data_IF_460966801354
#
_entry.id   IF_460966801354
#
_cell.length_a   1.000
_cell.length_b   1.000
_cell.length_c   1.000
_cell.angle_alpha   90.00
_cell.angle_beta   90.00
_cell.angle_gamma   90.00
#
_symmetry.space_group_name_H-M   'P 1'
#
loop_
_entity.id
_entity.type
_entity.pdbx_description
1 polymer ?
#
# COMPACT_ATOMS: atom_id res chain seq x y z
N UNK A 1 5.52 -36.29 58.10
CA UNK A 1 4.46 -34.70 58.23
C UNK A 1 5.06 -33.61 57.67
N UNK A 2 4.26 -32.80 56.95
CA UNK A 2 3.02 -32.43 56.46
C UNK A 2 2.94 -30.92 56.13
N UNK A 3 2.63 -30.45 54.86
CA UNK A 3 1.41 -29.18 54.69
C UNK A 3 2.10 -27.99 55.12
N UNK A 4 2.26 -26.99 54.49
CA UNK A 4 1.33 -26.41 53.60
C UNK A 4 1.54 -24.94 53.11
N UNK A 5 2.13 -24.89 51.70
CA UNK A 5 1.71 -23.26 51.13
C UNK A 5 1.05 -23.46 49.93
N UNK A 6 0.24 -22.21 49.89
CA UNK A 6 -1.13 -22.86 48.55
C UNK A 6 -0.89 -22.19 47.57
N UNK A 7 -1.12 -22.64 46.59
CA UNK A 7 -1.54 -22.50 44.98
C UNK A 7 -2.33 -21.19 44.90
N UNK A 8 -1.82 -20.44 44.84
CA UNK A 8 -2.95 -19.16 43.93
C UNK A 8 -3.16 -19.19 42.49
N UNK A 9 -4.15 -19.49 41.80
CA UNK A 9 -3.98 -19.78 40.76
C UNK A 9 -4.64 -18.47 40.31
N UNK A 10 -4.31 -18.25 38.79
CA UNK A 10 -4.63 -17.14 37.89
C UNK A 10 -5.80 -17.51 37.27
N UNK A 11 -7.02 -17.19 37.82
CA UNK A 11 -8.34 -17.86 37.23
C UNK A 11 -8.79 -16.12 36.29
N UNK A 12 -7.89 -15.72 36.21
CA UNK A 12 -8.06 -14.34 34.64
C UNK A 12 -8.51 -14.48 33.28
N UNK A 13 -7.33 -15.60 33.03
CA UNK A 13 -7.30 -15.55 31.28
C UNK A 13 -8.27 -15.86 30.43
N UNK A 14 -9.05 -16.83 30.96
CA UNK A 14 -10.39 -17.59 30.54
C UNK A 14 -11.23 -16.83 29.37
N UNK A 15 -11.41 -15.39 30.09
CA UNK A 15 -12.76 -14.46 29.87
C UNK A 15 -11.78 -14.12 27.93
N UNK A 16 -10.83 -13.14 28.79
CA UNK A 16 -10.30 -12.58 27.46
C UNK A 16 -9.40 -13.60 26.17
N UNK A 17 -9.53 -14.80 26.60
CA UNK A 17 -8.90 -16.12 25.63
C UNK A 17 -10.16 -16.17 24.70
N UNK A 18 -11.12 -16.47 25.50
CA UNK A 18 -12.81 -16.38 24.67
C UNK A 18 -13.18 -15.27 23.93
N UNK A 19 -13.11 -14.03 24.52
CA UNK A 19 -13.56 -12.64 23.66
C UNK A 19 -13.06 -12.64 22.56
N UNK A 20 -11.58 -13.51 22.31
CA UNK A 20 -10.44 -12.99 21.41
C UNK A 20 -10.87 -13.91 20.53
N UNK A 21 -10.72 -15.72 20.59
CA UNK A 21 -11.14 -16.66 19.87
C UNK A 21 -12.36 -16.01 19.33
N UNK A 22 -13.86 -15.72 19.53
CA UNK A 22 -14.48 -14.88 19.12
C UNK A 22 -14.47 -13.74 18.21
N UNK A 23 -14.03 -12.59 18.45
CA UNK A 23 -13.31 -11.49 17.30
C UNK A 23 -12.75 -12.57 15.65
N UNK A 24 -11.59 -13.69 16.35
CA UNK A 24 -11.02 -14.10 15.09
C UNK A 24 -12.20 -14.93 13.99
N UNK A 25 -13.58 -15.76 14.61
CA UNK A 25 -14.58 -16.15 14.06
C UNK A 25 -15.41 -15.05 13.41
N UNK A 26 -15.41 -14.12 14.01
CA UNK A 26 -16.61 -12.92 13.12
C UNK A 26 -15.66 -11.95 12.29
N UNK A 27 -14.32 -11.96 12.77
CA UNK A 27 -13.40 -11.62 11.11
C UNK A 27 -13.48 -12.10 10.60
N UNK A 28 -12.92 -13.74 10.23
CA UNK A 28 -13.22 -14.45 8.92
C UNK A 28 -14.56 -14.45 8.36
N UNK A 29 -15.39 -14.54 9.06
CA UNK A 29 -16.83 -15.28 8.02
C UNK A 29 -17.33 -13.63 7.78
N UNK A 30 -17.08 -12.52 8.64
CA UNK A 30 -17.43 -11.02 7.41
C UNK A 30 -16.17 -11.19 6.27
N UNK A 31 -14.48 -11.59 6.52
CA UNK A 31 -13.88 -11.80 5.14
C UNK A 31 -14.52 -12.86 4.15
N UNK A 32 -15.17 -13.73 4.58
CA UNK A 32 -15.56 -14.53 3.71
C UNK A 32 -17.43 -13.99 3.24
N UNK A 33 -17.94 -13.17 3.67
CA UNK A 33 -19.02 -12.73 3.28
C UNK A 33 -18.88 -11.49 1.97
N UNK A 34 -17.80 -11.07 2.42
CA UNK A 34 -16.89 -9.92 1.63
C UNK A 34 -16.77 -10.76 0.57
N UNK A 35 -16.21 -11.97 0.67
CA UNK A 35 -15.34 -12.61 -1.04
C UNK A 35 -16.97 -13.36 -1.40
N UNK A 36 -17.71 -13.98 -0.92
CA UNK A 36 -18.97 -13.99 -1.60
C UNK A 36 -19.98 -13.10 -2.52
N UNK A 37 -20.05 -11.95 -1.72
CA UNK A 37 -20.44 -10.81 -2.35
C UNK A 37 -19.87 -10.60 -3.40
N UNK A 38 -18.65 -10.18 -3.37
CA UNK A 38 -17.75 -10.15 -4.90
C UNK A 38 -17.76 -10.89 -6.01
N UNK A 39 -18.44 -12.40 -5.29
CA UNK A 39 -18.63 -13.12 -6.78
C UNK A 39 -20.10 -13.51 -7.31
N UNK A 40 -20.81 -12.70 -6.46
CA UNK A 40 -21.92 -12.82 -6.75
C UNK A 40 -22.85 -11.30 -7.84
N UNK A 41 -21.71 -10.33 -8.27
CA UNK A 41 -22.68 -9.69 -9.11
C UNK A 41 -22.25 -9.98 -10.32
N UNK A 42 -23.31 -9.76 -11.09
CA UNK A 42 -23.96 -9.78 -12.72
C UNK A 42 -23.18 -8.84 -13.06
N UNK A 43 -22.21 -9.06 -14.38
CA UNK A 43 -21.99 -8.08 -15.47
C UNK A 43 -22.66 -7.25 -16.17
N UNK A 44 -22.85 -5.99 -15.91
CA UNK A 44 -23.84 -5.63 -17.23
C UNK A 44 -23.39 -5.21 -18.10
N UNK A 45 -23.86 -5.71 -19.26
CA UNK A 45 -24.45 -6.27 -20.64
C UNK A 45 -24.58 -4.81 -21.35
N UNK A 46 -23.27 -4.07 -22.37
CA UNK A 46 -23.45 -3.32 -23.15
C UNK A 46 -24.64 -2.97 -24.38
N UNK A 47 -25.60 -2.31 -23.92
CA UNK A 47 -26.21 -1.88 -25.30
C UNK A 47 -26.05 -1.30 -26.18
N UNK A 48 -25.51 -1.38 -27.45
CA UNK A 48 -25.11 -0.34 -28.71
C UNK A 48 -26.40 -0.29 -29.03
N UNK A 49 -27.15 0.73 -29.00
CA UNK A 49 -28.14 1.43 -29.61
C UNK A 49 -27.49 2.23 -31.41
N UNK A 50 -27.81 1.68 -32.38
CA UNK A 50 -27.63 2.62 -33.32
C UNK A 50 -29.03 3.30 -33.77
N UNK A 51 -28.41 4.29 -34.52
CA UNK A 51 -30.08 5.45 -34.28
C UNK A 51 -29.62 5.48 -36.01
N UNK A 52 -30.78 5.15 -37.04
CA UNK A 52 -30.55 4.90 -38.16
C UNK A 52 -31.58 6.54 -38.65
N UNK A 53 -31.03 7.12 -39.54
CA UNK A 53 -31.85 8.14 -40.35
C UNK A 53 -33.22 7.72 -41.33
N UNK A 54 -34.75 8.27 -40.85
CA UNK A 54 -35.26 8.11 -42.01
C UNK A 54 -36.75 9.68 -40.93
N UNK A 55 -37.02 10.27 -41.65
CA UNK A 55 -36.99 11.49 -42.39
C UNK A 55 -38.71 11.86 -42.92
N UNK A 56 -38.78 13.27 -43.17
CA UNK A 56 -40.41 13.65 -43.49
C UNK A 56 -40.81 14.09 -42.21
N UNK A 57 -41.99 14.73 -42.38
CA UNK A 57 -41.74 16.71 -42.92
C UNK A 57 -43.10 17.36 -42.21
N UNK A 58 -43.11 18.61 -42.16
CA UNK A 58 -43.98 19.68 -42.45
C UNK A 58 -44.75 19.86 -41.07
N UNK A 59 -45.16 20.93 -40.33
CA UNK A 59 -44.79 22.77 -41.06
C UNK A 59 -45.12 23.12 -39.90
N UNK A 60 -44.84 24.71 -39.96
CA UNK A 60 -44.60 25.73 -38.76
C UNK A 60 -44.12 26.86 -38.61
N UNK A 61 -44.39 27.79 -39.33
CA UNK A 61 -43.23 29.00 -39.06
C UNK A 61 -44.66 29.94 -38.49
N UNK A 62 -44.82 30.99 -38.05
CA UNK A 62 -43.63 32.49 -37.97
C UNK A 62 -42.72 33.20 -37.02
N UNK A 63 -42.06 33.73 -37.28
CA UNK A 63 -41.31 34.87 -36.53
C UNK A 63 -40.46 35.13 -35.28
N UNK A 64 -39.55 35.43 -35.13
CA UNK A 64 -39.16 36.87 -36.01
C UNK A 64 -37.55 37.17 -35.43
N UNK A 65 -36.81 37.81 -36.69
CA UNK A 65 -35.43 38.42 -36.60
C UNK A 65 -35.91 40.07 -37.15
N UNK A 66 -34.60 41.16 -37.51
CA UNK A 66 -33.58 40.88 -37.55
C UNK A 66 -32.28 41.40 -37.35
N UNK A 67 -31.15 41.72 -38.07
CA UNK A 67 -30.12 42.30 -38.06
C UNK A 67 -29.28 42.81 -37.36
N UNK A 68 -27.91 43.44 -36.95
CA UNK A 68 -26.97 43.86 -38.84
C UNK A 68 -25.51 44.02 -37.89
N UNK A 69 -24.51 44.35 -38.46
CA UNK A 69 -23.95 43.79 -40.04
C UNK A 69 -22.54 43.69 -39.85
N UNK A 70 -21.83 43.26 -41.17
CA UNK A 70 -20.06 43.41 -41.35
C UNK A 70 -18.60 43.63 -40.56
N UNK A 71 -18.21 43.37 -40.83
CA UNK A 71 -17.13 43.37 -41.79
C UNK A 71 -15.90 42.53 -42.38
N UNK A 72 -15.19 41.17 -43.10
CA UNK A 72 -14.19 42.20 -44.16
C UNK A 72 -13.13 41.91 -43.82
N UNK A 73 -12.30 41.63 -44.98
CA UNK A 73 -10.33 41.85 -45.07
C UNK A 73 -9.86 40.54 -44.56
N UNK A 74 -9.68 39.06 -45.48
CA UNK A 74 -8.75 39.12 -46.85
C UNK A 74 -6.97 39.54 -46.96
N UNK A 75 -6.74 38.32 -47.68
CA UNK A 75 -5.35 38.62 -48.31
C UNK A 75 -4.95 36.62 -48.75
N UNK A 76 -4.95 36.36 -49.67
CA UNK A 76 -4.65 36.04 -50.95
C UNK A 76 -3.60 34.95 -50.82
N UNK A 77 -3.47 33.99 -51.99
CA UNK A 77 -2.17 33.84 -52.83
C UNK A 77 -1.60 32.29 -51.76
N UNK A 78 -1.13 31.29 -52.07
CA UNK A 78 -0.57 30.53 -53.59
C UNK A 78 -1.45 29.50 -53.98
N UNK A 79 -0.84 29.28 -55.49
CA UNK A 79 -1.96 27.72 -56.37
C UNK A 79 -0.11 26.76 -56.65
N UNK A 80 -1.24 25.72 -56.72
CA UNK A 80 -0.33 24.69 -57.32
C UNK A 80 -1.28 23.62 -57.73
N UNK A 81 -1.17 23.31 -58.63
CA UNK A 81 -2.11 22.52 -59.99
C UNK A 81 -1.34 21.08 -60.49
N UNK A 82 -1.90 20.68 -60.83
CA UNK A 82 -2.03 19.27 -61.54
C UNK A 82 -2.66 17.71 -61.23
N UNK A 83 -3.92 18.04 -61.54
CA UNK A 83 -4.50 16.93 -62.65
C UNK A 83 -4.08 15.45 -62.91
N UNK A 84 -4.51 14.61 -63.60
CA UNK A 84 -5.39 13.28 -62.77
C UNK A 84 -5.38 12.15 -63.64
N UNK A 85 -6.07 10.99 -63.15
CA UNK A 85 -6.74 9.79 -64.03
C UNK A 85 -5.51 8.65 -63.99
N UNK A 86 -5.73 7.42 -63.11
CA UNK A 86 -6.63 6.01 -64.04
C UNK A 86 -6.40 5.43 -62.91
N UNK A 87 -8.09 4.79 -62.36
CA UNK A 87 -8.97 3.67 -62.73
C UNK A 87 -8.37 2.24 -62.11
N UNK A 88 -9.13 1.72 -62.03
CA UNK A 88 -8.50 0.42 -61.44
C UNK A 88 -9.70 -0.38 -60.45
N UNK A 89 -10.81 -0.96 -60.71
CA UNK A 89 -11.58 -2.16 -60.43
C UNK A 89 -11.10 -2.55 -58.91
N UNK A 90 -12.54 -2.91 -58.04
CA UNK A 90 -12.78 -3.86 -57.27
C UNK A 90 -14.52 -3.87 -57.48
N UNK A 91 -15.64 -5.43 -57.66
CA UNK A 91 -16.61 -5.59 -57.76
C UNK A 91 -17.63 -6.29 -56.01
N UNK A 92 -18.44 -6.36 -56.48
CA UNK A 92 -19.65 -6.25 -55.22
C UNK A 92 -19.95 -7.83 -55.39
N UNK A 93 -20.33 -8.14 -53.76
CA UNK A 93 -21.04 -9.22 -53.22
C UNK A 93 -21.11 -10.71 -53.36
N UNK A 94 -21.27 -11.18 -52.35
CA UNK A 94 -22.05 -12.51 -52.01
C UNK A 94 -21.47 -13.26 -50.30
N UNK A 95 -22.08 -13.77 -49.94
CA UNK A 95 -23.34 -13.90 -49.47
C UNK A 95 -24.08 -15.45 -48.92
N UNK A 96 -24.83 -15.32 -48.07
CA UNK A 96 -25.16 -16.00 -46.89
C UNK A 96 -24.50 -16.86 -45.96
N UNK A 97 -25.18 -18.09 -44.98
CA UNK A 97 -25.83 -17.81 -44.12
C UNK A 97 -25.81 -18.33 -42.63
N UNK A 98 -26.41 -19.01 -41.93
CA UNK A 98 -26.81 -19.61 -40.74
C UNK A 98 -27.42 -21.19 -40.91
N UNK A 99 -27.08 -22.16 -40.38
CA UNK A 99 -26.76 -22.40 -38.61
C UNK A 99 -26.80 -24.14 -38.94
N UNK A 100 -26.98 -24.89 -37.90
CA UNK A 100 -26.88 -24.62 -36.54
C UNK A 100 -26.08 -26.07 -35.57
N UNK A 101 -25.99 -26.18 -34.39
CA UNK A 101 -25.93 -26.85 -33.29
C UNK A 101 -25.82 -28.09 -33.39
N UNK A 102 -25.04 -29.54 -32.80
CA UNK A 102 -24.84 -30.21 -31.85
C UNK A 102 -24.81 -30.23 -30.79
N UNK A 103 -25.50 -31.16 -29.79
CA UNK A 103 -24.86 -31.58 -27.88
C UNK A 103 -24.31 -33.05 -28.38
N UNK A 104 -23.35 -33.38 -27.34
CA UNK A 104 -23.06 -34.53 -27.36
C UNK A 104 -22.34 -35.02 -25.78
N UNK A 105 -23.36 -36.18 -24.88
CA UNK A 105 -22.87 -35.96 -23.77
C UNK A 105 -22.10 -37.14 -23.81
N UNK A 106 -21.61 -37.23 -22.20
CA UNK A 106 -21.07 -38.39 -21.38
C UNK A 106 -19.23 -39.32 -21.88
N UNK A 107 -19.50 -40.05 -21.06
CA UNK A 107 -19.68 -40.34 -19.56
C UNK A 107 -19.01 -40.30 -18.48
N UNK A 108 -19.53 -40.79 -16.97
CA UNK A 108 -18.63 -41.07 -15.94
C UNK A 108 -18.34 -41.84 -15.74
N UNK A 109 -16.63 -42.40 -15.61
CA UNK A 109 -15.67 -43.05 -15.19
C UNK A 109 -15.22 -43.40 -13.94
N UNK A 110 -15.69 -43.95 -13.00
CA UNK A 110 -15.17 -44.37 -11.79
C UNK A 110 -14.06 -45.64 -11.81
N UNK A 111 -12.93 -44.80 -11.03
CA UNK A 111 -11.59 -45.68 -10.90
C UNK A 111 -11.04 -46.42 -9.74
N UNK A 112 -10.48 -47.37 -9.81
CA UNK A 112 -10.14 -47.83 -8.79
C UNK A 112 -9.01 -47.29 -7.88
N UNK A 113 -8.74 -47.65 -6.31
CA UNK A 113 -7.66 -47.49 -5.97
C UNK A 113 -6.53 -47.81 -6.62
N UNK A 114 -5.16 -47.10 -5.80
CA UNK A 114 -3.74 -47.43 -6.09
C UNK A 114 -3.03 -47.44 -7.22
N UNK A 115 -2.16 -45.61 -7.08
CA UNK A 115 -1.20 -45.29 -7.93
C UNK A 115 -1.66 -43.82 -6.87
N UNK A 116 0.10 -43.70 -7.03
CA UNK A 116 0.68 -42.53 -6.08
C UNK A 116 0.83 -41.51 -7.03
N UNK A 117 0.35 -39.96 -6.88
CA UNK A 117 0.15 -38.94 -7.76
C UNK A 117 1.85 -38.62 -8.36
N UNK A 118 1.94 -38.18 -9.26
CA UNK A 118 2.97 -37.33 -10.15
C UNK A 118 2.71 -36.52 -9.49
N UNK A 119 3.92 -35.49 -9.06
CA UNK A 119 4.04 -34.26 -8.99
C UNK A 119 4.31 -33.29 -10.21
N UNK A 120 2.93 -33.05 -10.55
CA UNK A 120 2.85 -32.03 -11.82
C UNK A 120 3.88 -30.62 -11.35
N UNK A 121 4.69 -29.94 -11.83
CA UNK A 121 5.44 -28.54 -11.24
C UNK A 121 4.29 -27.78 -11.84
N UNK A 122 3.87 -26.88 -11.03
CA UNK A 122 2.84 -25.69 -11.07
C UNK A 122 3.90 -24.61 -11.50
N UNK A 123 4.37 -24.38 -13.15
CA UNK A 123 4.46 -22.86 -13.36
C UNK A 123 3.82 -21.99 -12.83
N UNK A 124 4.57 -21.01 -12.42
CA UNK A 124 4.17 -19.84 -11.49
C UNK A 124 3.11 -18.98 -12.79
N UNK A 125 1.77 -17.98 -12.53
CA UNK A 125 0.94 -17.71 -13.11
C UNK A 125 1.23 -16.10 -13.25
N UNK A 126 1.55 -15.63 -14.17
CA UNK A 126 1.63 -14.21 -14.99
C UNK A 126 0.60 -13.34 -14.02
N UNK A 127 0.94 -11.98 -13.59
CA UNK A 127 0.24 -11.42 -13.00
C UNK A 127 -1.18 -11.25 -13.63
N UNK A 128 -2.42 -10.85 -13.12
CA UNK A 128 -3.29 -10.56 -13.81
C UNK A 128 -3.43 -8.58 -13.80
N UNK A 129 -4.44 -8.56 -14.86
CA UNK A 129 -4.07 -6.55 -14.91
C UNK A 129 -4.92 -5.72 -13.97
N UNK A 130 -5.40 -6.48 -13.00
CA UNK A 130 -5.75 -6.09 -11.75
C UNK A 130 -4.59 -5.69 -11.00
N UNK A 131 -3.70 -6.65 -11.15
CA UNK A 131 -2.48 -6.29 -9.69
C UNK A 131 -1.28 -5.19 -10.30
N UNK A 132 -1.54 -4.98 -11.41
CA UNK A 132 -0.93 -3.44 -12.15
C UNK A 132 -1.59 -2.05 -11.70
N UNK A 133 -2.65 -2.49 -11.20
CA UNK A 133 -3.31 -0.74 -11.45
C UNK A 133 -3.37 -0.90 -9.55
N UNK A 134 -2.99 -1.54 -8.60
CA UNK A 134 -2.93 -1.85 -7.16
C UNK A 134 -1.09 -1.34 -6.87
N UNK A 135 -0.17 -1.90 -7.92
CA UNK A 135 0.79 -1.37 -7.71
C UNK A 135 1.06 0.00 -8.54
N UNK A 136 0.56 0.28 -9.63
CA UNK A 136 0.99 1.79 -9.81
C UNK A 136 -0.39 2.33 -8.80
N UNK A 137 -0.79 2.70 -8.22
CA UNK A 137 -1.43 3.33 -7.51
C UNK A 137 -0.77 3.86 -6.14
N UNK A 138 0.04 2.45 -5.45
CA UNK A 138 1.10 2.82 -4.52
C UNK A 138 2.17 3.52 -5.04
N UNK A 139 2.42 3.00 -6.28
CA UNK A 139 3.82 3.98 -6.57
C UNK A 139 4.00 5.34 -6.91
N UNK A 140 2.42 5.71 -7.01
CA UNK A 140 1.78 7.17 -6.92
C UNK A 140 1.19 7.91 -5.18
N UNK A 141 1.11 7.16 -4.57
CA UNK A 141 1.08 7.41 -3.58
C UNK A 141 2.74 7.58 -2.76
N UNK A 142 3.47 6.62 -2.87
CA UNK A 142 4.60 7.25 -2.54
C UNK A 142 5.86 8.27 -3.34
N UNK A 143 4.88 9.12 -4.16
CA UNK A 143 5.42 10.19 -4.56
C UNK A 143 4.88 11.52 -3.82
N UNK A 144 4.40 11.20 -2.47
CA UNK A 144 4.20 12.11 -1.33
C UNK A 144 5.10 12.55 -0.52
N UNK A 145 5.89 11.25 -0.73
CA UNK A 145 7.18 11.59 0.16
C UNK A 145 8.43 12.67 -0.29
N UNK A 146 8.23 12.60 -1.04
CA UNK A 146 9.28 13.58 -1.99
C UNK A 146 8.51 15.34 -1.43
N UNK A 147 7.74 15.27 -1.06
CA UNK A 147 7.08 16.74 -0.37
C UNK A 147 7.67 16.75 0.65
N UNK A 148 8.36 18.64 0.85
CA UNK A 148 8.35 19.08 1.89
C UNK A 148 7.76 19.17 2.79
N UNK A 149 6.41 19.57 2.84
CA UNK A 149 5.31 19.37 4.09
C UNK A 149 4.95 17.78 4.44
N UNK A 150 5.00 17.19 3.51
CA UNK A 150 4.92 16.02 4.05
C UNK A 150 6.31 15.45 5.10
N UNK A 151 7.50 15.58 4.82
CA UNK A 151 8.87 15.43 5.12
C UNK A 151 9.02 16.22 6.22
N UNK A 152 8.48 17.62 6.51
CA UNK A 152 8.39 18.25 7.89
C UNK A 152 7.52 17.55 9.07
N UNK A 153 6.13 17.09 8.48
CA UNK A 153 5.01 16.91 8.95
C UNK A 153 5.83 15.28 9.74
N UNK A 154 6.58 14.63 9.05
CA UNK A 154 6.74 13.42 10.00
C UNK A 154 7.66 13.23 11.06
N UNK A 155 7.66 14.44 11.47
CA UNK A 155 8.37 14.65 13.18
C UNK A 155 7.26 14.19 13.91
N UNK A 156 5.94 14.33 13.92
CA UNK A 156 4.94 14.26 14.35
C UNK A 156 4.73 12.68 14.22
N UNK A 157 5.17 11.74 13.47
CA UNK A 157 4.96 10.66 13.84
C UNK A 157 4.61 9.69 15.43
N UNK A 158 4.73 8.51 15.59
CA UNK A 158 4.78 8.18 16.47
C UNK A 158 6.06 7.44 16.97
N UNK A 159 6.85 7.76 17.86
CA UNK A 159 7.95 6.90 17.97
C UNK A 159 7.94 5.49 17.91
N UNK A 160 8.85 4.95 17.60
CA UNK A 160 9.22 3.02 17.72
C UNK A 160 9.16 2.79 18.89
N UNK A 161 8.59 2.22 19.92
CA UNK A 161 8.40 1.91 20.95
C UNK A 161 10.31 0.71 21.57
N UNK A 162 10.72 1.52 22.44
CA UNK A 162 12.24 1.01 22.83
C UNK A 162 13.00 -0.58 22.76
N UNK A 163 11.95 -1.30 22.91
CA UNK A 163 12.05 -3.16 22.67
C UNK A 163 12.31 -3.13 21.40
N UNK A 164 11.91 -2.33 20.29
CA UNK A 164 12.28 -2.62 19.00
C UNK A 164 13.76 -2.35 18.54
N UNK A 165 14.77 -1.62 19.82
CA UNK A 165 15.85 -1.49 19.37
C UNK A 165 16.33 -2.57 20.15
N UNK A 166 16.23 -2.73 21.26
CA UNK A 166 16.71 -4.14 22.33
C UNK A 166 16.71 -5.55 21.02
N UNK A 167 15.22 -5.34 20.36
CA UNK A 167 15.54 -6.65 19.76
C UNK A 167 16.35 -6.70 18.33
N UNK A 168 16.49 -5.25 17.67
CA UNK A 168 17.36 -5.10 16.57
C UNK A 168 18.99 -4.98 16.72
N UNK A 169 19.11 -4.76 18.28
CA UNK A 169 20.90 -5.03 18.74
C UNK A 169 20.91 -6.53 19.06
N UNK A 170 19.74 -6.93 19.56
CA UNK A 170 20.19 -8.74 19.62
C UNK A 170 20.62 -9.57 17.90
N UNK A 171 19.72 -8.61 17.28
CA UNK A 171 19.94 -9.39 15.78
C UNK A 171 20.91 -8.97 15.14
N UNK A 172 21.81 -7.93 15.46
CA UNK A 172 23.06 -7.64 15.03
C UNK A 172 23.81 -8.32 15.12
N UNK A 173 24.77 -8.86 14.16
CA UNK A 173 25.94 -10.27 14.45
C UNK A 173 26.81 -8.71 13.70
N UNK A 174 28.02 -9.56 13.55
CA UNK A 174 29.27 -9.35 13.07
C UNK A 174 29.46 -8.99 11.49
N UNK A 175 29.92 -8.10 10.69
CA UNK A 175 30.41 -6.19 11.06
C UNK A 175 29.01 -5.66 11.47
N UNK A 176 29.38 -5.19 12.90
CA UNK A 176 28.58 -3.99 13.34
C UNK A 176 27.60 -3.13 12.38
N UNK A 177 27.72 -2.98 10.88
CA UNK A 177 27.51 -2.22 10.38
C UNK A 177 26.00 -2.63 9.83
N UNK A 178 24.93 -1.99 9.60
CA UNK A 178 23.50 -1.61 9.05
C UNK A 178 23.47 -1.11 8.08
N UNK A 179 22.09 -1.85 7.08
CA UNK A 179 21.38 -1.13 6.22
C UNK A 179 20.08 -0.58 6.79
N UNK A 180 19.74 0.54 6.40
CA UNK A 180 18.42 1.27 6.58
C UNK A 180 17.55 1.21 5.45
N UNK A 181 16.80 0.64 4.45
CA UNK A 181 16.52 1.08 3.80
C UNK A 181 14.90 1.38 3.59
N UNK A 182 14.99 2.50 3.11
CA UNK A 182 13.27 3.44 2.99
C UNK A 182 13.66 4.16 4.35
N UNK A 183 14.56 4.26 4.93
CA UNK A 183 14.94 5.13 6.51
C UNK A 183 13.95 6.33 6.51
N UNK A 184 13.27 6.75 5.35
CA UNK A 184 12.36 8.35 5.58
C UNK A 184 13.36 9.54 6.46
N UNK A 185 12.83 9.85 7.22
CA UNK A 185 13.35 10.79 8.32
C UNK A 185 14.11 9.89 9.35
N UNK A 186 14.85 9.04 9.40
CA UNK A 186 15.22 8.51 9.91
C UNK A 186 14.63 7.66 11.46
N UNK A 187 13.53 7.43 11.49
CA UNK A 187 12.78 7.48 13.36
C UNK A 187 13.98 5.75 13.76
N UNK A 188 13.87 4.84 12.63
CA UNK A 188 14.46 4.01 13.02
C UNK A 188 16.29 4.14 13.39
N UNK A 189 17.17 4.70 11.99
CA UNK A 189 18.33 5.06 11.70
C UNK A 189 19.08 5.29 13.25
N UNK A 190 18.43 6.64 13.44
CA UNK A 190 19.12 7.57 14.74
C UNK A 190 18.88 6.19 16.41
N UNK A 191 18.26 5.31 16.27
CA UNK A 191 18.05 4.64 16.75
C UNK A 191 19.32 3.58 17.10
N UNK A 192 19.13 3.09 16.00
CA UNK A 192 20.37 2.09 14.80
C UNK A 192 21.80 2.60 15.89
N UNK A 193 22.04 3.56 15.81
CA UNK A 193 23.08 4.45 15.75
C UNK A 193 24.03 4.52 17.23
N UNK A 194 23.27 3.84 18.22
CA UNK A 194 23.44 3.53 19.48
C UNK A 194 24.28 2.23 19.93
N UNK A 195 23.65 1.33 19.21
CA UNK A 195 24.73 0.08 18.43
C UNK A 195 25.16 -0.51 17.46
N UNK A 196 25.13 0.39 16.34
CA UNK A 196 25.86 0.27 15.32
C UNK A 196 27.13 0.54 15.17
N UNK A 197 28.21 0.19 14.44
CA UNK A 197 29.41 0.97 14.21
C UNK A 197 29.18 2.30 13.13
N UNK A 198 28.04 1.77 11.75
CA UNK A 198 28.11 2.00 10.95
C UNK A 198 26.51 1.97 10.08
N UNK A 199 25.88 3.35 9.93
CA UNK A 199 24.59 2.69 9.71
C UNK A 199 24.84 3.46 8.00
N UNK A 200 24.58 2.64 6.68
CA UNK A 200 23.76 3.26 5.53
C UNK A 200 22.19 3.47 5.40
N UNK A 201 21.70 4.51 5.84
CA UNK A 201 20.91 4.71 5.62
C UNK A 201 20.27 5.28 4.48
N UNK A 202 18.98 4.65 3.40
CA UNK A 202 18.55 5.05 2.07
C UNK A 202 17.22 5.53 1.92
N UNK A 203 16.99 6.77 1.21
CA UNK A 203 15.98 7.14 1.22
C UNK A 203 15.71 7.76 -0.04
N UNK A 204 14.58 7.44 -0.99
CA UNK A 204 14.84 8.60 -2.61
C UNK A 204 14.03 9.65 -2.64
N UNK A 205 13.75 9.91 -0.52
CA UNK A 205 13.59 11.39 -0.57
C UNK A 205 14.18 12.21 -0.40
N UNK A 206 14.81 13.02 -0.74
CA UNK A 206 15.83 14.52 -0.43
C UNK A 206 15.37 15.37 1.01
N UNK A 207 14.27 15.50 0.44
CA UNK A 207 13.21 15.97 1.55
C UNK A 207 13.46 15.71 3.37
N UNK A 208 13.23 13.63 3.18
CA UNK A 208 13.40 13.04 4.21
C UNK A 208 14.59 13.47 4.61
N UNK A 209 15.93 13.18 4.19
CA UNK A 209 16.89 12.91 4.37
C UNK A 209 17.49 13.74 4.92
N UNK A 210 17.22 15.51 4.41
CA UNK A 210 17.30 16.32 5.06
C UNK A 210 16.88 17.04 6.08
N UNK A 211 15.43 16.53 6.59
CA UNK A 211 14.76 16.78 7.66
C UNK A 211 15.30 15.41 9.02
N UNK A 212 16.28 14.18 8.61
CA UNK A 212 16.45 13.61 9.53
C UNK A 212 17.73 13.80 9.87
N UNK A 213 18.40 14.72 9.07
CA UNK A 213 19.58 15.07 9.24
C UNK A 213 19.39 16.07 10.58
N UNK A 214 18.29 16.87 10.58
CA UNK A 214 17.84 18.17 11.27
C UNK A 214 17.60 17.70 12.70
N UNK A 215 17.33 16.23 13.17
CA UNK A 215 16.04 15.60 14.05
C UNK A 215 17.54 15.25 15.47
N UNK A 216 17.49 15.65 16.47
CA UNK A 216 18.28 15.09 17.53
C UNK A 216 19.06 13.61 17.13
N UNK A 217 20.19 13.49 17.12
CA UNK A 217 20.85 12.39 17.00
C UNK A 217 21.28 11.95 15.55
N UNK A 218 20.59 12.44 14.17
CA UNK A 218 20.68 12.28 12.70
C UNK A 218 21.98 13.18 12.10
N UNK A 219 22.93 13.93 13.14
CA UNK A 219 24.38 14.22 12.84
C UNK A 219 25.11 13.32 13.62
N UNK A 220 24.60 12.33 13.86
CA UNK A 220 25.68 11.21 14.09
C UNK A 220 27.07 10.64 12.96
N UNK A 221 28.01 10.43 13.12
CA UNK A 221 29.31 10.41 11.99
C UNK A 221 29.06 8.77 11.92
N UNK A 222 27.74 7.91 13.10
CA UNK A 222 27.89 6.74 12.36
C UNK A 222 26.98 6.76 11.14
N UNK A 223 25.80 7.62 10.99
CA UNK A 223 24.73 7.48 9.64
C UNK A 223 25.03 8.44 8.12
N UNK A 224 25.62 7.23 7.78
CA UNK A 224 26.11 7.21 6.63
C UNK A 224 24.46 7.54 5.60
N UNK A 225 23.93 8.90 5.22
CA UNK A 225 22.81 9.42 4.77
C UNK A 225 22.60 9.66 3.04
N UNK A 226 22.20 8.35 2.60
CA UNK A 226 22.43 7.96 0.69
C UNK A 226 20.45 8.23 0.41
N UNK A 227 20.74 9.51 -0.54
CA UNK A 227 19.65 9.68 -1.77
C UNK A 227 19.80 8.69 -2.69
N UNK A 228 18.67 7.91 -2.84
CA UNK A 228 18.28 7.06 -3.87
C UNK A 228 17.71 5.80 -3.18
N UNK A 229 17.05 5.23 -4.35
CA UNK A 229 16.34 3.87 -4.19
C UNK A 229 17.02 2.63 -3.83
N UNK A 230 16.36 1.94 -3.05
CA UNK A 230 17.06 0.89 -2.41
C UNK A 230 16.95 -0.63 -3.47
N UNK A 231 16.69 -0.10 -4.81
CA UNK A 231 16.78 -1.10 -5.28
C UNK A 231 18.27 -1.05 -6.31
N UNK A 232 18.50 0.53 -6.45
CA UNK A 232 19.91 1.24 -7.28
C UNK A 232 20.78 1.61 -6.71
N UNK A 233 21.01 2.22 -4.98
CA UNK A 233 22.03 2.87 -4.35
C UNK A 233 23.10 2.07 -4.26
N UNK A 234 24.21 2.71 -3.70
CA UNK A 234 25.68 1.42 -3.42
C UNK A 234 25.39 1.70 -2.35
N UNK A 235 26.00 -0.11 -2.12
CA UNK A 235 25.88 -0.81 -0.55
C UNK A 235 27.76 -1.00 -0.72
N UNK A 236 27.99 -0.65 0.87
CA UNK A 236 28.93 -0.73 1.49
C UNK A 236 29.34 -2.48 1.91
N UNK A 237 28.29 -2.84 1.26
CA UNK A 237 28.42 -4.49 2.01
C UNK A 237 29.54 -5.39 2.77
N UNK A 238 29.55 -6.09 3.61
CA UNK A 238 28.79 -6.45 4.19
C UNK A 238 27.89 -6.13 5.29
N UNK A 239 26.59 -6.47 5.70
CA UNK A 239 26.29 -5.60 6.51
C UNK A 239 25.39 -6.57 7.49
N UNK A 240 25.95 -6.71 8.87
CA UNK A 240 25.23 -7.73 9.83
C UNK A 240 23.78 -7.41 9.95
N UNK A 241 23.16 -6.24 9.95
CA UNK A 241 21.68 -6.52 9.87
C UNK A 241 21.03 -5.65 8.47
N UNK A 242 20.65 -5.88 7.87
CA UNK A 242 19.53 -4.96 7.33
C UNK A 242 17.86 -4.66 7.92
N UNK A 243 17.44 -3.62 7.81
CA UNK A 243 15.88 -3.06 8.49
C UNK A 243 15.44 -2.27 7.21
N UNK A 244 14.06 -2.15 7.18
CA UNK A 244 12.70 -1.56 7.01
C UNK A 244 12.03 -1.26 7.96
N UNK A 245 11.57 -0.26 7.86
CA UNK A 245 10.88 0.64 8.70
C UNK A 245 9.80 0.99 8.20
N UNK A 246 8.49 -0.10 8.13
CA UNK A 246 6.95 0.55 7.40
C UNK A 246 7.65 1.01 5.89
N UNK A 247 8.37 0.68 5.54
CA UNK A 247 8.98 0.72 3.88
C UNK A 247 9.00 0.03 3.20
N UNK A 248 8.99 -1.26 3.34
CA UNK A 248 9.35 -2.47 2.70
C UNK A 248 8.51 -2.29 0.63
N UNK A 249 7.07 -2.16 1.32
CA UNK A 249 5.65 -2.48 0.37
C UNK A 249 5.79 -1.05 -0.88
N UNK A 250 6.95 0.12 0.00
CA UNK A 250 7.18 0.88 -1.43
C UNK A 250 7.97 0.17 -2.31
N UNK A 251 9.14 -0.60 -1.97
CA UNK A 251 9.73 -0.92 -2.79
C UNK A 251 9.88 -2.32 -4.08
N UNK A 252 10.58 -3.28 -5.07
CA UNK A 252 10.37 -3.79 -5.61
C UNK A 252 11.12 -5.17 -5.44
N UNK A 253 9.97 -5.59 -4.76
CA UNK A 253 10.37 -6.60 -3.74
C UNK A 253 11.20 -8.03 -4.74
N UNK A 254 11.03 -7.97 -5.97
CA UNK A 254 11.71 -8.83 -6.88
C UNK A 254 13.58 -8.16 -7.00
N UNK A 255 14.06 -7.00 -7.02
CA UNK A 255 15.46 -6.20 -6.87
C UNK A 255 15.83 -6.67 -5.61
N UNK A 256 14.61 -5.39 -4.21
CA UNK A 256 15.61 -5.56 -3.22
C UNK A 256 15.85 -7.15 -2.19
N UNK A 257 15.23 -7.74 -2.56
CA UNK A 257 15.43 -8.91 -1.66
C UNK A 257 16.24 -9.72 -1.68
N UNK A 258 16.90 -9.75 -3.16
CA UNK A 258 18.16 -10.87 -3.32
C UNK A 258 19.40 -9.81 -3.25
N UNK A 259 19.54 -8.38 -3.41
CA UNK A 259 20.01 -7.19 -3.15
C UNK A 259 20.39 -7.66 -1.67
N UNK A 260 19.50 -7.61 -0.71
CA UNK A 260 19.73 -7.54 0.60
C UNK A 260 20.72 -8.31 1.44
N UNK A 261 20.32 -10.10 0.29
CA UNK A 261 20.86 -11.31 0.59
C UNK A 261 22.32 -11.31 0.23
N UNK A 262 22.49 -10.71 -0.90
CA UNK A 262 23.44 -10.52 -1.02
C UNK A 262 24.61 -9.79 -0.32
N UNK A 263 23.83 -8.31 0.09
CA UNK A 263 24.59 -7.48 1.02
C UNK A 263 24.86 -7.82 2.67
N UNK A 264 24.24 -8.91 2.74
CA UNK A 264 24.37 -9.57 4.17
C UNK A 264 24.84 -10.22 4.48
N UNK A 265 25.64 -10.24 5.55
CA UNK A 265 26.75 -11.54 6.25
C UNK A 265 26.25 -12.86 6.29
N UNK A 266 27.28 -13.77 6.29
CA UNK A 266 26.14 -15.24 6.24
C UNK A 266 25.08 -15.28 7.49
N UNK A 267 25.57 -14.61 8.79
CA UNK A 267 24.59 -14.88 9.49
C UNK A 267 23.60 -13.69 9.98
N UNK A 268 23.33 -12.78 8.97
CA UNK A 268 22.96 -11.06 8.93
C UNK A 268 21.68 -11.55 8.45
N UNK A 269 20.57 -10.37 9.03
CA UNK A 269 19.15 -10.96 8.50
C UNK A 269 18.80 -9.59 8.23
N UNK A 270 17.55 -10.06 7.49
CA UNK A 270 16.49 -8.59 7.10
C UNK A 270 15.61 -9.02 8.28
N UNK A 271 15.59 -7.15 9.04
CA UNK A 271 14.35 -7.18 9.63
C UNK A 271 13.20 -6.29 9.11
N UNK A 272 12.30 -6.45 8.99
CA UNK A 272 10.73 -6.00 8.61
C UNK A 272 10.47 -5.19 10.04
N UNK A 273 10.05 -3.81 9.94
CA UNK A 273 9.65 -3.27 11.22
C UNK A 273 8.38 -2.43 10.77
N UNK A 274 6.98 -2.59 11.28
CA UNK A 274 5.81 -1.66 11.36
C UNK A 274 5.47 -1.19 12.72
N UNK A 275 4.52 -0.42 12.97
CA UNK A 275 4.07 -0.08 13.73
C UNK A 275 2.51 0.40 14.57
N UNK A 276 1.62 -0.21 14.98
CA UNK A 276 0.55 0.03 15.09
C UNK A 276 -0.20 0.89 16.44
N UNK A 277 -1.26 2.04 16.10
CA UNK A 277 -1.64 2.73 17.56
C UNK A 277 -3.05 2.23 17.70
N UNK A 278 -3.11 1.39 18.80
CA UNK A 278 -4.18 0.91 19.61
C UNK A 278 -5.03 1.54 20.20
N UNK A 279 -6.16 1.68 19.94
CA UNK A 279 -7.04 3.03 20.67
C UNK A 279 -7.52 2.02 21.57
N UNK A 280 -8.14 2.47 22.87
CA UNK A 280 -8.94 2.25 23.95
C UNK A 280 -10.31 2.61 23.09
N UNK A 281 -10.75 3.20 22.93
CA UNK A 281 -12.23 4.01 22.72
C UNK A 281 -12.38 3.29 20.90
N UNK A 282 -13.13 2.65 20.56
CA UNK A 282 -13.00 2.44 19.46
C UNK A 282 -14.41 3.68 18.46
N UNK A 283 -15.17 4.04 19.63
CA UNK A 283 -16.37 4.92 18.88
C UNK A 283 -15.58 6.33 18.06
N UNK A 284 -14.87 7.43 18.52
CA UNK A 284 -14.53 8.37 17.33
C UNK A 284 -13.86 7.59 16.79
N UNK A 285 -12.76 6.68 16.86
CA UNK A 285 -11.71 6.04 16.16
C UNK A 285 -12.69 5.77 14.65
N UNK A 286 -13.90 4.95 14.92
CA UNK A 286 -14.58 4.54 13.50
C UNK A 286 -15.55 5.88 12.80
N UNK A 287 -15.93 6.65 13.67
CA UNK A 287 -16.31 7.82 13.05
C UNK A 287 -15.09 8.85 12.58
N UNK A 288 -14.07 8.35 12.84
CA UNK A 288 -12.71 9.29 12.03
C UNK A 288 -12.20 8.09 10.68
N UNK A 289 -12.61 7.05 10.92
CA UNK A 289 -12.61 5.82 10.07
C UNK A 289 -13.03 6.13 8.66
N UNK A 290 -14.65 6.68 8.81
CA UNK A 290 -15.57 7.18 7.98
C UNK A 290 -15.39 8.27 7.35
N UNK A 291 -14.19 9.36 8.19
CA UNK A 291 -14.08 10.08 7.84
C UNK A 291 -12.83 10.27 6.30
N UNK A 292 -11.50 9.22 6.87
CA UNK A 292 -10.50 9.43 6.05
C UNK A 292 -11.04 8.30 4.95
N UNK A 293 -12.00 6.97 4.82
CA UNK A 293 -12.56 6.47 3.69
C UNK A 293 -13.21 7.56 2.47
N UNK A 294 -14.13 8.79 2.90
CA UNK A 294 -14.19 9.61 2.22
C UNK A 294 -13.48 10.28 1.55
N UNK A 295 -12.34 10.56 1.72
CA UNK A 295 -11.25 11.30 1.69
C UNK A 295 -10.45 11.01 0.55
N UNK A 296 -9.86 9.70 1.17
CA UNK A 296 -8.93 8.52 0.51
C UNK A 296 -8.96 7.11 0.69
N UNK A 297 -9.83 6.64 -0.06
CA UNK A 297 -10.31 5.06 -0.44
C UNK A 297 -9.57 4.06 0.31
N UNK A 298 -9.57 4.02 1.65
CA UNK A 298 -8.42 3.21 2.46
C UNK A 298 -7.49 1.84 1.54
N UNK A 299 -6.15 2.17 1.75
CA UNK A 299 -5.96 0.88 1.46
C UNK A 299 -5.33 0.02 2.70
N UNK A 300 -5.74 -0.95 3.57
CA UNK A 300 -4.97 -1.39 4.71
C UNK A 300 -4.04 -1.71 4.20
N UNK A 301 -3.05 -1.55 5.31
CA UNK A 301 -1.62 -1.90 5.31
C UNK A 301 -1.53 -3.26 6.31
N UNK A 302 -2.01 -4.34 5.20
CA UNK A 302 -2.18 -5.30 6.25
C UNK A 302 -0.57 -6.29 6.65
N UNK A 303 0.42 -5.98 7.14
CA UNK A 303 1.58 -6.02 7.57
C UNK A 303 2.01 -7.36 7.44
N UNK A 304 0.55 -8.73 8.09
CA UNK A 304 1.30 -9.65 8.35
C UNK A 304 0.70 -10.68 7.01
N UNK A 305 -0.55 -10.20 6.33
CA UNK A 305 -0.58 -10.23 4.64
C UNK A 305 0.46 -9.82 4.18
N UNK A 306 1.02 -8.78 3.90
CA UNK A 306 2.76 -8.64 3.20
C UNK A 306 3.67 -9.71 3.69
N UNK A 307 3.76 -9.93 4.95
CA UNK A 307 4.87 -11.16 4.83
C UNK A 307 4.35 -12.47 4.60
N UNK A 308 3.23 -12.87 4.58
CA UNK A 308 2.64 -13.80 3.89
C UNK A 308 3.17 -14.36 2.45
N UNK A 309 2.66 -13.05 2.01
CA UNK A 309 3.25 -12.52 0.36
C UNK A 309 4.57 -12.62 0.41
N UNK A 310 5.25 -12.25 1.10
CA UNK A 310 6.88 -12.50 0.97
C UNK A 310 7.48 -13.94 1.11
N UNK A 311 7.06 -14.79 2.05
CA UNK A 311 6.73 -16.01 2.60
C UNK A 311 6.31 -16.95 1.24
N UNK A 312 5.49 -16.41 0.83
CA UNK A 312 4.87 -17.44 0.06
C UNK A 312 5.40 -17.43 -1.82
N UNK A 313 6.20 -16.13 -1.86
CA UNK A 313 6.91 -15.65 -3.13
C UNK A 313 8.16 -16.38 -2.89
N UNK A 314 9.02 -17.10 -1.76
CA UNK A 314 10.07 -17.93 -1.49
C UNK A 314 10.97 -16.91 -1.39
N UNK A 315 10.83 -15.58 -1.61
CA UNK A 315 12.26 -14.64 -1.10
C UNK A 315 12.33 -14.24 -0.22
N UNK A 316 11.35 -14.62 1.26
CA UNK A 316 11.40 -14.62 2.29
C UNK A 316 12.10 -15.62 3.29
N UNK A 317 12.26 -15.73 3.81
CA UNK A 317 12.47 -16.97 5.26
C UNK A 317 12.53 -16.22 6.48
N UNK A 318 10.92 -16.50 7.34
CA UNK A 318 11.15 -15.90 8.58
C UNK A 318 11.81 -17.04 9.64
N UNK A 319 12.76 -15.85 10.50
CA UNK A 319 13.13 -17.01 11.90
C UNK A 319 12.75 -16.98 12.35
N UNK A 320 11.76 -15.41 13.19
CA UNK A 320 11.33 -15.48 13.90
C UNK A 320 10.62 -13.69 14.20
N UNK A 321 9.80 -13.68 14.91
CA UNK A 321 9.43 -12.63 15.22
C UNK A 321 8.64 -12.21 16.40
N UNK A 322 8.43 -10.35 16.88
CA UNK A 322 8.40 -10.02 17.94
C UNK A 322 7.11 -9.31 17.54
N UNK A 323 6.13 -9.10 18.71
CA UNK A 323 5.79 -8.07 19.04
C UNK A 323 5.54 -7.08 20.03
N UNK A 324 5.89 -6.11 20.62
CA UNK A 324 6.15 -5.61 21.47
C UNK A 324 4.86 -5.04 23.04
N UNK A 325 5.49 -4.96 23.75
CA UNK A 325 4.75 -4.77 24.75
C UNK A 325 4.33 -3.11 24.23
N UNK A 326 2.56 -3.09 24.56
CA UNK A 326 1.65 -2.04 24.47
C UNK A 326 2.67 -0.46 25.26
N UNK A 327 3.08 0.24 24.83
CA UNK A 327 3.38 1.92 25.42
C UNK A 327 2.55 2.67 25.67
N UNK A 328 1.87 3.33 26.32
CA UNK A 328 1.32 4.68 26.45
C UNK A 328 1.69 5.44 25.78
N UNK A 329 1.31 6.54 24.85
CA UNK A 329 1.30 8.05 23.95
C UNK A 329 0.43 8.81 23.80
N UNK A 330 0.69 9.86 23.60
CA UNK A 330 -0.43 11.16 23.89
C UNK A 330 0.31 11.98 23.05
N UNK A 331 -0.67 12.41 22.60
CA UNK A 331 -0.10 13.94 21.30
C UNK A 331 -1.53 15.19 21.63
N UNK A 332 -1.64 15.92 20.97
CA UNK A 332 -2.85 16.94 20.69
C UNK A 332 -3.19 16.93 19.72
N UNK A 333 -3.99 17.07 19.52
CA UNK A 333 -5.25 17.02 17.91
C UNK A 333 -4.62 17.82 16.88
N UNK A 334 -3.36 18.59 17.19
CA UNK A 334 -2.99 19.14 16.13
C UNK A 334 -1.85 18.45 15.55
N UNK A 335 -0.94 17.91 16.58
CA UNK A 335 0.02 16.79 16.26
C UNK A 335 -0.59 15.69 15.52
N UNK A 336 -1.56 15.04 15.74
CA UNK A 336 -2.18 14.00 15.28
C UNK A 336 -2.55 14.63 13.81
N UNK A 337 -3.37 15.61 13.53
CA UNK A 337 -3.71 15.94 12.21
C UNK A 337 -2.27 16.47 11.54
N UNK A 338 -1.74 16.95 11.90
CA UNK A 338 -0.01 16.95 11.37
C UNK A 338 0.74 15.72 11.27
N UNK A 339 0.47 14.67 11.88
CA UNK A 339 0.64 13.05 11.60
C UNK A 339 0.13 12.44 10.52
N UNK A 340 -1.49 12.94 10.55
CA UNK A 340 -2.00 12.37 9.23
C UNK A 340 -1.28 12.78 8.31
N UNK A 341 -1.25 14.25 8.12
CA UNK A 341 -0.91 14.48 7.00
C UNK A 341 0.56 14.36 6.41
N UNK A 342 1.33 13.84 7.03
CA UNK A 342 2.48 13.26 6.77
C UNK A 342 2.12 11.91 5.99
N UNK A 343 1.09 11.25 5.94
CA UNK A 343 0.78 10.25 5.73
C UNK A 343 0.33 10.49 3.77
N UNK A 344 0.76 9.57 2.93
CA UNK A 344 0.69 9.32 1.50
C UNK A 344 -0.59 9.71 1.28
N UNK A 345 -1.09 9.42 1.86
CA UNK A 345 -2.97 8.83 1.80
C UNK A 345 -3.88 10.62 2.45
N UNK A 346 -3.20 11.00 3.41
CA UNK A 346 -4.04 11.87 4.25
C UNK A 346 -3.45 13.43 3.96
N UNK A 347 -2.32 13.40 2.86
CA UNK A 347 -1.56 14.70 2.96
C UNK A 347 -1.85 15.78 2.51
N UNK A 348 -1.31 17.17 2.41
CA UNK A 348 -1.84 18.22 1.43
C UNK A 348 -2.24 17.67 -0.20
N UNK A 349 -0.55 17.60 -0.43
CA UNK A 349 -0.04 17.27 -1.65
C UNK A 349 -1.13 16.36 -2.41
N UNK A 350 -1.69 14.80 -1.72
CA UNK A 350 -2.36 13.59 -1.91
C UNK A 350 -4.39 14.40 -2.06
N UNK A 351 -4.53 15.22 -1.33
CA UNK A 351 -5.46 15.47 -0.99
C UNK A 351 -6.21 16.70 -1.76
N UNK A 352 -5.13 17.81 -1.75
CA UNK A 352 -5.36 18.86 -2.98
C UNK A 352 -6.11 20.02 -2.13
N UNK A 353 -7.39 20.55 -2.96
CA UNK A 353 -8.28 21.22 -2.56
C UNK A 353 -9.21 20.84 -1.45
N UNK A 354 -9.02 19.46 -1.63
CA UNK A 354 -10.08 18.84 -0.48
C UNK A 354 -9.46 18.86 1.05
N UNK A 355 -7.76 19.08 1.13
CA UNK A 355 -6.92 18.82 2.04
C UNK A 355 -7.97 19.46 3.38
N UNK A 356 -8.23 20.75 3.30
CA UNK A 356 -9.11 21.83 4.24
C UNK A 356 -10.42 21.55 4.61
N UNK A 357 -11.20 20.61 4.15
CA UNK A 357 -12.15 20.18 4.29
C UNK A 357 -11.96 18.54 5.21
N UNK A 358 -11.37 18.26 4.74
CA UNK A 358 -10.58 16.93 4.92
C UNK A 358 -10.07 17.17 7.16
N UNK A 359 -9.51 18.47 7.40
CA UNK A 359 -9.28 18.51 8.31
C UNK A 359 -9.97 18.94 9.27
N UNK A 360 -11.22 19.77 8.57
CA UNK A 360 -12.84 21.06 9.32
C UNK A 360 -13.17 19.07 9.71
N UNK A 361 -13.72 18.11 8.63
CA UNK A 361 -14.31 17.13 9.09
C UNK A 361 -13.93 16.23 10.61
N UNK A 362 -12.06 16.18 10.71
CA UNK A 362 -11.69 15.59 11.15
C UNK A 362 -11.71 16.11 12.75
N UNK A 363 -11.58 17.16 12.45
CA UNK A 363 -11.46 18.51 13.79
C UNK A 363 -12.99 18.55 14.68
N UNK A 364 -14.38 18.11 13.32
CA UNK A 364 -15.94 18.25 13.84
C UNK A 364 -15.70 16.58 15.02
N UNK A 365 -15.02 15.38 14.45
CA UNK A 365 -15.58 14.39 15.15
C UNK A 365 -14.29 14.43 16.30
N UNK A 366 -13.69 15.18 16.63
CA UNK A 366 -12.81 15.41 18.07
C UNK A 366 -13.82 16.25 18.62
N UNK A 367 -14.29 17.45 18.53
CA UNK A 367 -15.39 18.23 19.03
C UNK A 367 -16.18 17.28 19.17
N UNK A 368 -17.33 16.64 18.29
CA UNK A 368 -18.46 15.62 18.96
C UNK A 368 -17.93 14.99 20.08
N UNK A 369 -16.67 13.90 20.26
CA UNK A 369 -16.71 13.14 21.29
C UNK A 369 -15.76 13.98 22.56
N UNK A 370 -15.90 15.16 22.32
CA UNK A 370 -15.27 16.00 23.91
C UNK A 370 -14.04 15.73 23.69
N UNK A 371 -12.97 15.15 22.60
CA UNK A 371 -11.64 15.13 22.82
C UNK A 371 -10.53 16.43 22.97
N UNK A 372 -9.62 16.54 23.37
CA UNK A 372 -8.69 17.30 24.15
C UNK A 372 -7.36 16.69 23.37
N UNK A 373 -7.03 15.55 23.32
CA UNK A 373 -5.49 14.99 22.80
C UNK A 373 -6.06 13.65 22.54
N UNK A 374 -5.36 12.90 21.50
CA UNK A 374 -5.35 11.66 20.95
C UNK A 374 -4.57 10.65 22.06
N UNK A 375 -5.43 9.74 22.81
CA UNK A 375 -4.49 8.42 23.90
C UNK A 375 -4.36 7.43 22.95
N UNK A 376 -3.42 6.83 22.54
CA UNK A 376 -3.44 5.59 22.04
C UNK A 376 -2.11 4.61 22.86
N UNK A 377 -2.09 3.17 22.66
CA UNK A 377 -1.38 2.08 23.22
C UNK A 377 0.07 2.05 21.94
N UNK A 378 1.17 2.76 21.26
CA UNK A 378 2.15 2.02 20.30
C UNK A 378 2.60 0.81 20.80
N UNK A 379 2.17 0.04 20.12
CA UNK A 379 3.03 -1.39 19.28
C UNK A 379 3.70 -1.17 18.36
N UNK A 380 4.73 -2.03 18.18
CA UNK A 380 5.66 -2.42 16.78
C UNK A 380 5.59 -3.37 16.35
N UNK A 381 5.59 -4.38 15.62
CA UNK A 381 5.50 -5.46 14.68
C UNK A 381 6.59 -5.62 13.92
N UNK A 382 7.54 -6.82 14.37
CA UNK A 382 9.17 -6.94 13.80
C UNK A 382 9.18 -8.29 13.52
N UNK A 383 9.71 -8.57 12.22
CA UNK A 383 9.82 -9.81 11.53
C UNK A 383 11.02 -9.89 11.20
N UNK A 384 11.69 -11.10 10.94
CA UNK A 384 12.80 -11.29 10.81
C UNK A 384 13.32 -12.78 9.88
N UNK A 385 14.40 -12.52 9.62
CA UNK A 385 14.91 -13.66 8.52
C UNK A 385 15.59 -13.24 7.16
N UNK A 386 15.77 -14.23 6.73
CA UNK A 386 16.91 -14.44 5.41
C UNK A 386 15.81 -13.76 4.12
N UNK A 387 16.14 -13.15 3.64
CA UNK A 387 15.90 -12.50 1.80
C UNK A 387 16.65 -13.44 0.91
N UNK A 388 15.91 -13.94 0.02
CA UNK A 388 16.66 -14.46 -1.02
C UNK A 388 16.04 -14.23 -2.58
#
# INVERSE_FOLDING_TARGET
MHRRLARVRPQRSRRLERVLQGWRGRLLERIEDRARRRRARPHPRARRRVAGRRGRSRAGRPGTAPREDRARGDRDRRAGRRDPRQAGRARVRRGRQRSPLRREEAPLAVRPRGQSPRVRRCRARPPREGDRVTSHYQRHLGRAFIDEEVARNYRYRQPYPPEVFDVLAGLLVAPRTVLDAGCGSGALTRGLAGFAERIDAIDPSEAMIREGRRLPGGDSERIRWIVGRAEDAPLAAPYGLATTGASIHWMDLSVVLPRFGAALAPTGRLAIVDTESVYADEAWRRDLVAVFERYSPAHSDDFYGLIAELEASGHFTREGERRTAPIPYEQSLDDYLAMLASTSSLSRVTLRDRADAFEHDARGIFAAHGMERVRAALVAHIVWGRPR
#
